data_IF_517396479037
#
_entry.id   IF_517396479037
#
_cell.length_a   1.000
_cell.length_b   1.000
_cell.length_c   1.000
_cell.angle_alpha   90.00
_cell.angle_beta   90.00
_cell.angle_gamma   90.00
#
_symmetry.space_group_name_H-M   'P 1'
#
loop_
_entity.id
_entity.type
_entity.pdbx_description
1 polymer ?
#
# COMPACT_ATOMS: atom_id res chain seq x y z
N UNK A 1 10.93 -6.26 -2.73
CA UNK A 1 11.52 -5.39 -3.90
C UNK A 1 12.81 -5.77 -4.81
N UNK A 2 13.89 -5.89 -4.20
CA UNK A 2 14.89 -5.98 -5.32
C UNK A 2 14.98 -7.91 -5.54
N UNK A 3 14.33 -8.61 -4.15
CA UNK A 3 14.20 -10.29 -4.11
C UNK A 3 12.93 -10.49 -5.16
N UNK A 4 12.13 -9.72 -5.63
CA UNK A 4 10.78 -9.65 -6.50
C UNK A 4 10.59 -8.90 -7.58
N UNK A 5 12.31 -8.49 -7.98
CA UNK A 5 12.65 -8.23 -9.45
C UNK A 5 11.73 -8.81 -10.72
N UNK A 6 11.86 -10.47 -10.80
CA UNK A 6 11.09 -11.18 -12.06
C UNK A 6 9.71 -10.97 -11.57
N UNK A 7 9.07 -10.25 -10.77
CA UNK A 7 7.38 -9.92 -10.86
C UNK A 7 7.22 -8.80 -10.94
N UNK A 8 8.24 -7.86 -10.75
CA UNK A 8 7.91 -6.13 -10.61
C UNK A 8 8.35 -6.08 -12.60
N UNK A 9 9.41 -6.68 -13.20
CA UNK A 9 9.55 -6.49 -14.37
C UNK A 9 8.54 -7.36 -15.92
N UNK A 10 7.45 -7.57 -15.21
CA UNK A 10 6.63 -8.28 -16.27
C UNK A 10 5.43 -7.28 -16.82
N UNK A 11 5.46 -7.44 -17.99
CA UNK A 11 4.48 -6.39 -18.92
C UNK A 11 2.86 -6.60 -18.00
N UNK A 12 2.63 -7.24 -17.59
CA UNK A 12 0.81 -7.77 -16.40
C UNK A 12 1.40 -7.77 -15.22
N UNK A 13 2.28 -6.65 -14.82
CA UNK A 13 2.26 -6.65 -13.16
C UNK A 13 1.28 -5.68 -12.61
N UNK A 14 0.69 -6.14 -11.42
CA UNK A 14 0.04 -5.64 -10.94
C UNK A 14 0.26 -5.26 -9.24
N UNK A 15 0.96 -3.97 -8.42
CA UNK A 15 1.13 -4.09 -7.18
C UNK A 15 -0.01 -4.37 -6.67
N UNK A 16 0.67 -5.60 -5.49
CA UNK A 16 -0.14 -6.03 -4.31
C UNK A 16 -0.11 -4.66 -2.97
N UNK A 17 -1.24 -4.97 -2.51
CA UNK A 17 -1.06 -4.49 -0.93
C UNK A 17 0.00 -3.74 -0.35
N UNK A 18 1.01 -5.38 -0.23
CA UNK A 18 2.36 -4.88 0.52
C UNK A 18 3.33 -4.22 -0.49
N UNK A 19 3.33 -4.21 -1.83
CA UNK A 19 4.30 -3.68 -2.81
C UNK A 19 3.81 -1.81 -2.25
N UNK A 20 2.28 -1.44 -2.67
CA UNK A 20 2.14 -0.09 -1.94
C UNK A 20 2.68 0.46 -0.61
N UNK A 21 2.36 -0.99 0.33
CA UNK A 21 2.83 0.16 1.85
C UNK A 21 4.57 0.04 1.71
N UNK A 22 4.98 -0.50 1.46
CA UNK A 22 6.57 -0.55 1.00
C UNK A 22 6.96 0.72 0.21
N UNK A 23 6.08 1.57 -0.29
CA UNK A 23 6.49 2.05 -1.75
C UNK A 23 6.93 3.58 -1.13
N UNK A 24 7.83 4.23 -1.26
CA UNK A 24 8.03 5.48 -0.66
C UNK A 24 7.50 6.97 -2.02
N UNK A 25 6.28 6.96 -1.50
CA UNK A 25 6.27 8.65 -2.20
C UNK A 25 6.06 9.29 -1.43
N UNK A 26 6.12 10.38 -1.84
CA UNK A 26 6.39 11.53 -0.85
C UNK A 26 4.29 11.89 -0.88
N UNK A 27 4.44 12.19 0.40
CA UNK A 27 3.03 12.97 0.61
C UNK A 27 2.97 14.39 0.08
N UNK A 28 1.84 14.81 -0.63
CA UNK A 28 1.82 15.91 -0.76
C UNK A 28 0.17 16.46 -0.33
N UNK A 29 0.37 17.53 0.26
CA UNK A 29 -1.08 17.88 0.65
C UNK A 29 -1.21 17.89 1.67
N UNK A 30 -2.81 17.35 2.26
CA UNK A 30 -3.72 16.80 3.01
C UNK A 30 -4.14 15.65 2.85
N UNK A 31 -3.91 14.38 2.93
CA UNK A 31 -4.80 13.41 2.57
C UNK A 31 -5.51 12.71 3.83
N UNK A 32 -6.70 12.39 3.85
CA UNK A 32 -8.27 12.26 4.58
C UNK A 32 -8.56 10.74 4.37
N UNK A 33 -8.43 9.88 5.05
CA UNK A 33 -9.36 8.31 4.71
C UNK A 33 -10.15 8.49 5.81
N UNK A 34 -11.81 9.31 6.20
CA UNK A 34 -12.94 8.57 6.97
C UNK A 34 -12.86 7.30 6.82
N UNK A 35 -13.11 6.08 8.08
CA UNK A 35 -13.72 5.04 7.75
C UNK A 35 -14.28 4.53 8.74
N UNK A 36 -15.38 3.91 9.15
CA UNK A 36 -16.20 3.81 9.80
C UNK A 36 -15.86 2.21 10.58
N UNK A 37 -15.20 2.55 12.09
CA UNK A 37 -14.66 1.21 12.58
C UNK A 37 -15.98 0.63 13.88
N UNK A 38 -16.44 -0.20 13.22
CA UNK A 38 -17.74 -0.31 14.04
C UNK A 38 -17.32 -1.22 15.19
N UNK A 39 -17.76 -0.06 16.52
CA UNK A 39 -17.78 -0.59 17.59
C UNK A 39 -16.25 -1.54 17.91
N UNK A 40 -15.24 -1.39 18.14
CA UNK A 40 -13.97 -2.38 18.69
C UNK A 40 -13.13 -1.53 19.60
N UNK A 41 -13.62 -2.35 20.91
CA UNK A 41 -12.77 -1.94 22.08
C UNK A 41 -11.32 -2.60 22.05
N UNK A 42 -10.00 -2.28 22.07
CA UNK A 42 -9.12 -2.59 21.74
C UNK A 42 -8.64 -2.44 23.44
N UNK A 43 -8.27 -3.94 23.70
CA UNK A 43 -8.14 -4.08 25.04
C UNK A 43 -6.58 -5.01 24.87
#
# INVERSE_FOLDING_TARGET
YLSDLDRIEKPDFLPTEQDILRARAPTTGIIEYPFDLDSIIFR
#
